data_IF_665805239714
#
_entry.id   IF_665805239714
#
_cell.length_a   1.000
_cell.length_b   1.000
_cell.length_c   1.000
_cell.angle_alpha   90.00
_cell.angle_beta   90.00
_cell.angle_gamma   90.00
#
_symmetry.space_group_name_H-M   'P 1'
#
loop_
_entity.id
_entity.type
_entity.pdbx_description
1 polymer ?
#
# COMPACT_ATOMS: atom_id res chain seq x y z
N UNK A 1 5.25 34.44 -26.52
CA UNK A 1 4.21 34.38 -25.73
C UNK A 1 4.45 32.26 -25.52
N UNK A 2 4.90 31.27 -24.82
CA UNK A 2 4.54 30.00 -24.85
C UNK A 2 3.04 29.92 -23.98
N UNK A 3 2.31 29.13 -25.05
CA UNK A 3 1.37 28.55 -24.27
C UNK A 3 1.66 27.60 -23.30
N UNK A 4 1.13 28.21 -22.25
CA UNK A 4 1.47 26.94 -21.06
C UNK A 4 0.46 25.36 -21.11
N UNK A 5 1.51 24.12 -21.10
CA UNK A 5 0.81 23.21 -21.71
C UNK A 5 0.02 22.53 -20.97
N UNK A 6 -1.36 22.21 -21.45
CA UNK A 6 -1.99 21.91 -20.58
C UNK A 6 -1.65 20.76 -19.22
N UNK A 7 -2.03 20.71 -17.65
CA UNK A 7 -1.57 20.15 -17.00
C UNK A 7 -2.70 19.18 -16.69
N UNK A 8 -2.18 17.32 -16.41
CA UNK A 8 -3.36 16.68 -16.73
C UNK A 8 -4.51 16.75 -15.24
N UNK A 9 -5.54 16.50 -15.54
CA UNK A 9 -6.72 16.72 -14.27
C UNK A 9 -6.28 16.00 -13.62
N UNK A 10 -5.94 15.19 -13.05
CA UNK A 10 -5.78 14.28 -12.17
C UNK A 10 -4.71 15.16 -11.00
N UNK A 11 -3.80 15.98 -11.59
CA UNK A 11 -2.81 16.75 -10.92
C UNK A 11 -3.60 17.90 -10.61
N UNK A 12 -4.12 18.79 -11.42
CA UNK A 12 -5.19 20.04 -11.13
C UNK A 12 -6.10 19.74 -9.81
N UNK A 13 -6.62 18.44 -9.66
CA UNK A 13 -7.82 17.74 -8.49
C UNK A 13 -6.65 17.19 -7.14
N UNK A 14 -5.26 17.06 -7.33
CA UNK A 14 -4.36 17.01 -5.93
C UNK A 14 -3.91 18.74 -5.77
N UNK A 15 -3.89 19.92 -7.17
CA UNK A 15 -3.65 21.00 -6.31
C UNK A 15 -4.61 21.52 -5.11
N UNK A 16 -6.00 20.97 -5.91
CA UNK A 16 -6.54 21.31 -5.03
C UNK A 16 -6.99 21.08 -3.55
N UNK A 17 -6.68 19.71 -3.85
CA UNK A 17 -7.05 19.17 -2.38
C UNK A 17 -5.74 19.36 -1.20
N UNK A 18 -4.54 19.55 -1.94
CA UNK A 18 -3.18 20.11 -0.97
C UNK A 18 -3.38 21.59 -0.72
N UNK A 19 -4.20 22.68 -1.95
CA UNK A 19 -4.84 23.87 -1.04
C UNK A 19 -6.06 23.57 -0.13
N UNK A 20 -6.20 22.54 0.42
CA UNK A 20 -7.60 22.29 1.22
C UNK A 20 -8.62 22.83 0.99
N UNK A 21 -9.21 22.52 -0.49
CA UNK A 21 -10.26 22.98 -0.77
C UNK A 21 -10.77 21.45 -1.13
N UNK A 22 -12.90 21.56 -1.62
CA UNK A 22 -13.41 20.45 -1.48
C UNK A 22 -13.17 20.02 -3.15
N UNK A 23 -12.88 19.05 -3.39
CA UNK A 23 -12.39 18.61 -4.63
C UNK A 23 -13.53 17.96 -5.28
N UNK A 24 -14.70 17.45 -4.58
CA UNK A 24 -15.96 17.13 -5.18
C UNK A 24 -16.78 18.32 -6.03
N UNK A 25 -16.68 19.43 -5.16
CA UNK A 25 -17.46 20.47 -5.56
C UNK A 25 -18.84 20.58 -5.48
N UNK A 26 -19.05 19.22 -4.50
CA UNK A 26 -21.00 18.68 -4.83
C UNK A 26 -20.96 18.20 -6.01
N UNK A 27 -20.09 17.70 -7.09
CA UNK A 27 -20.38 16.50 -8.11
C UNK A 27 -20.93 15.19 -7.97
N UNK A 28 -22.17 14.77 -8.26
CA UNK A 28 -22.40 13.44 -8.03
C UNK A 28 -22.11 12.98 -9.10
N UNK A 29 -20.90 11.76 -8.70
CA UNK A 29 -20.86 10.80 -9.85
C UNK A 29 -18.94 11.16 -9.86
N UNK A 30 -18.06 12.18 -8.86
CA UNK A 30 -16.81 12.76 -8.89
C UNK A 30 -16.00 11.49 -8.94
N UNK A 31 -16.12 10.41 -7.88
CA UNK A 31 -15.37 9.76 -7.56
C UNK A 31 -15.35 8.80 -8.77
N UNK A 32 -16.50 8.45 -9.32
CA UNK A 32 -16.52 7.59 -10.81
C UNK A 32 -15.80 8.04 -11.76
N UNK A 33 -15.51 9.28 -11.97
CA UNK A 33 -14.71 9.88 -12.52
C UNK A 33 -13.04 10.16 -12.29
N UNK A 34 -13.31 10.72 -11.44
CA UNK A 34 -11.69 10.73 -10.63
C UNK A 34 -10.67 9.13 -9.91
N UNK A 35 -11.46 8.14 -9.81
CA UNK A 35 -10.67 7.21 -10.51
C UNK A 35 -10.29 6.56 -11.81
N UNK A 36 -11.41 6.61 -12.69
CA UNK A 36 -10.74 7.02 -13.65
C UNK A 36 -9.68 7.20 -14.07
N UNK A 37 -9.49 8.05 -13.56
CA UNK A 37 -7.76 8.96 -13.88
C UNK A 37 -6.43 8.23 -13.77
N UNK A 38 -6.06 8.12 -14.32
CA UNK A 38 -4.50 7.44 -13.89
C UNK A 38 -3.73 8.43 -13.34
N UNK A 39 -2.83 7.90 -12.16
CA UNK A 39 -2.68 8.11 -10.88
C UNK A 39 -1.49 8.80 -11.22
N UNK A 40 -1.05 10.18 -10.71
CA UNK A 40 0.22 10.54 -11.24
C UNK A 40 1.51 10.19 -9.71
N UNK A 41 1.57 9.34 -9.70
CA UNK A 41 2.18 9.13 -8.24
C UNK A 41 3.28 9.96 -7.60
N UNK A 42 4.08 10.40 -8.70
CA UNK A 42 5.41 11.07 -8.71
C UNK A 42 4.48 12.42 -8.26
N UNK A 43 3.32 12.98 -8.99
CA UNK A 43 2.94 14.18 -8.17
C UNK A 43 2.33 14.49 -6.87
N UNK A 44 1.76 13.31 -6.71
CA UNK A 44 0.91 13.38 -5.22
C UNK A 44 1.95 13.88 -4.36
N UNK A 45 2.94 12.66 -4.41
CA UNK A 45 3.99 12.63 -3.28
C UNK A 45 4.76 13.74 -3.34
N UNK A 46 4.86 14.45 -4.23
CA UNK A 46 5.75 15.17 -4.35
C UNK A 46 5.06 16.69 -3.64
N UNK A 47 3.83 16.72 -3.40
CA UNK A 47 2.97 18.03 -2.63
C UNK A 47 3.27 17.14 -1.46
N UNK A 48 3.12 15.89 -0.19
CA UNK A 48 3.52 15.74 0.63
C UNK A 48 4.94 16.09 1.10
N UNK A 49 6.02 16.59 0.28
CA UNK A 49 7.26 16.99 0.64
C UNK A 49 7.20 18.23 0.66
N UNK A 50 6.21 19.05 0.34
CA UNK A 50 6.39 20.11 0.32
C UNK A 50 5.28 20.99 1.69
N UNK A 51 4.57 19.82 2.31
CA UNK A 51 3.58 20.33 3.47
C UNK A 51 4.45 20.77 4.56
N UNK A 52 3.96 21.46 5.34
CA UNK A 52 4.31 22.35 6.61
C UNK A 52 3.67 21.41 7.48
N UNK A 53 3.98 21.45 8.73
CA UNK A 53 3.34 20.48 9.52
C UNK A 53 2.20 20.94 9.87
N UNK A 54 1.78 22.11 9.80
CA UNK A 54 0.62 22.99 10.22
C UNK A 54 -0.42 22.42 8.58
N UNK A 55 -0.04 22.59 8.03
CA UNK A 55 -0.72 22.47 6.56
C UNK A 55 -1.09 21.16 6.69
N UNK A 56 -0.39 19.66 6.78
CA UNK A 56 -0.64 18.89 7.10
C UNK A 56 -1.97 18.14 8.06
N UNK A 57 -1.92 18.96 8.90
CA UNK A 57 -2.75 18.85 10.40
C UNK A 57 -4.07 19.54 9.34
N UNK A 58 -4.05 20.32 9.11
CA UNK A 58 -5.31 21.24 8.11
C UNK A 58 -5.74 20.29 7.20
N UNK A 59 -5.58 19.57 6.90
CA UNK A 59 -6.04 18.75 5.50
C UNK A 59 -6.30 17.65 5.82
N UNK A 60 -6.07 17.05 7.18
CA UNK A 60 -6.53 16.00 8.09
C UNK A 60 -7.93 15.14 6.93
N UNK A 61 -9.07 16.09 7.73
CA UNK A 61 -10.43 16.09 7.20
C UNK A 61 -10.15 15.55 5.54
N UNK A 62 -9.27 16.09 4.46
CA UNK A 62 -9.57 16.08 3.18
C UNK A 62 -8.69 14.53 2.84
N UNK A 63 -7.94 14.43 3.55
CA UNK A 63 -7.64 13.58 3.19
C UNK A 63 -7.93 11.96 3.76
N UNK A 64 -8.46 11.94 5.10
CA UNK A 64 -9.06 10.86 5.31
C UNK A 64 -10.75 10.42 4.52
N UNK A 65 -11.15 11.64 3.87
CA UNK A 65 -12.25 11.36 3.13
C UNK A 65 -11.72 10.79 1.92
N UNK A 66 -10.53 11.31 1.48
CA UNK A 66 -10.01 10.97 0.16
C UNK A 66 -9.85 9.11 0.32
N UNK A 67 -9.06 9.13 1.18
CA UNK A 67 -8.28 7.59 1.91
C UNK A 67 -9.62 6.96 2.07
N UNK A 68 -10.60 6.65 2.80
CA UNK A 68 -11.84 6.15 2.43
C UNK A 68 -12.66 6.06 1.14
N UNK A 69 -12.62 6.95 0.49
CA UNK A 69 -13.06 6.85 -0.87
C UNK A 69 -12.90 5.74 -1.48
N UNK A 70 -10.94 5.77 -1.08
CA UNK A 70 -10.28 4.89 -2.15
C UNK A 70 -10.36 3.70 -1.85
N UNK A 71 -10.66 2.96 -0.16
CA UNK A 71 -10.83 1.85 0.17
C UNK A 71 -12.07 1.47 -0.11
N UNK A 72 -13.61 2.58 0.07
CA UNK A 72 -14.49 2.19 -0.41
C UNK A 72 -14.82 1.45 -2.11
N UNK A 73 -14.10 2.61 -2.80
CA UNK A 73 -14.40 2.36 -4.34
C UNK A 73 -13.72 1.14 -4.72
N UNK A 74 -12.52 0.52 -4.40
CA UNK A 74 -11.88 -0.78 -4.43
C UNK A 74 -12.36 -2.18 -4.43
N UNK A 75 -13.79 -1.81 -3.74
CA UNK A 75 -14.79 -3.31 -3.83
C UNK A 75 -15.79 -3.03 -4.38
N UNK A 76 -16.58 -1.59 -4.24
CA UNK A 76 -17.50 -1.21 -4.73
C UNK A 76 -17.96 -1.40 -6.22
N UNK A 77 -16.64 -1.33 -7.04
CA UNK A 77 -17.03 -1.17 -8.32
C UNK A 77 -16.42 -2.59 -9.17
N UNK A 78 -16.92 -3.12 -10.28
CA UNK A 78 -16.44 -4.58 -11.07
C UNK A 78 -15.54 -3.76 -12.17
N UNK A 79 -15.05 -2.14 -11.86
CA UNK A 79 -14.09 -1.71 -13.45
C UNK A 79 -12.93 -1.66 -12.81
N UNK A 80 -11.82 -2.75 -12.81
CA UNK A 80 -10.79 -2.59 -12.53
C UNK A 80 -9.88 -1.63 -12.85
N UNK A 81 -9.89 -0.37 -13.83
CA UNK A 81 -9.41 0.63 -13.34
C UNK A 81 -9.11 1.54 -12.60
N UNK A 82 -10.67 1.66 -11.98
CA UNK A 82 -11.13 2.37 -10.83
C UNK A 82 -10.37 1.42 -9.13
N UNK A 83 -10.60 0.47 -9.46
CA UNK A 83 -9.68 -0.27 -8.31
C UNK A 83 -8.78 -0.26 -8.71
N UNK A 84 -8.15 -0.28 -9.53
CA UNK A 84 -6.41 -0.32 -9.59
C UNK A 84 -5.90 1.30 -9.04
N UNK A 85 -6.56 2.49 -9.77
CA UNK A 85 -5.93 3.54 -9.52
C UNK A 85 -6.67 4.18 -7.63
N UNK A 86 -7.77 3.53 -7.47
CA UNK A 86 -8.32 3.81 -6.08
C UNK A 86 -7.05 2.98 -4.76
N UNK A 87 -6.63 1.90 -5.26
CA UNK A 87 -5.77 1.27 -4.56
C UNK A 87 -4.49 2.48 -4.22
N UNK A 88 -3.93 2.27 -5.70
CA UNK A 88 -2.47 3.23 -5.63
C UNK A 88 -3.02 4.17 -5.04
N UNK A 89 -3.78 5.23 -5.33
CA UNK A 89 -3.67 6.47 -4.21
C UNK A 89 -4.02 6.55 -3.23
N UNK A 90 -4.76 4.96 -2.57
CA UNK A 90 -4.24 4.92 -1.10
C UNK A 90 -3.14 4.38 -0.60
N UNK A 91 -2.23 3.99 -1.55
CA UNK A 91 -0.79 3.69 -1.10
C UNK A 91 -0.16 4.92 -1.23
N UNK A 92 -0.50 6.13 -1.84
CA UNK A 92 0.31 7.16 -2.23
C UNK A 92 0.24 8.13 -0.79
N UNK A 93 -1.21 8.16 -0.62
CA UNK A 93 -1.92 8.78 0.82
C UNK A 93 -0.80 8.36 1.55
N UNK A 94 -0.92 7.28 2.39
CA UNK A 94 -0.35 6.12 3.30
C UNK A 94 1.53 6.48 3.21
N UNK A 95 2.28 6.13 1.81
CA UNK A 95 3.20 6.85 1.76
C UNK A 95 3.83 7.83 1.53
N UNK A 96 3.24 8.94 1.58
CA UNK A 96 3.00 10.64 1.35
C UNK A 96 2.67 11.03 3.01
N UNK A 97 1.80 10.58 4.01
CA UNK A 97 1.68 10.17 5.21
C UNK A 97 2.67 10.45 6.19
N UNK A 98 3.14 9.23 5.78
CA UNK A 98 4.52 8.64 7.16
C UNK A 98 5.91 9.22 6.39
N UNK A 99 6.39 9.06 4.75
CA UNK A 99 7.54 9.49 4.67
C UNK A 99 7.65 11.54 4.42
N UNK A 100 6.57 12.22 4.59
CA UNK A 100 6.44 13.61 4.69
C UNK A 100 7.99 14.19 5.45
N UNK A 101 8.42 14.77 4.61
CA UNK A 101 9.95 14.42 5.33
C UNK A 101 9.77 16.31 6.73
N UNK A 102 9.25 16.95 6.08
CA UNK A 102 8.69 18.51 7.27
C UNK A 102 7.65 18.21 8.25
N UNK A 103 7.50 17.26 8.33
CA UNK A 103 6.30 16.77 9.64
C UNK A 103 6.60 16.05 10.25
N UNK A 104 6.79 16.44 11.38
CA UNK A 104 7.31 15.68 12.27
C UNK A 104 5.94 14.76 13.74
N UNK A 105 5.43 14.00 12.95
CA UNK A 105 4.12 13.59 13.72
C UNK A 105 4.16 12.37 14.62
N UNK A 106 3.69 11.88 15.87
CA UNK A 106 4.31 10.12 16.16
C UNK A 106 3.46 9.38 14.70
N UNK A 107 3.93 7.91 15.09
CA UNK A 107 3.38 7.06 13.65
C UNK A 107 1.94 6.71 13.80
N UNK A 108 1.21 6.91 15.49
CA UNK A 108 0.01 6.75 15.50
C UNK A 108 -1.08 8.01 14.87
N UNK A 109 -0.34 9.31 14.81
CA UNK A 109 -0.80 10.49 14.78
C UNK A 109 -0.69 10.56 13.07
N UNK A 110 0.11 10.06 12.35
CA UNK A 110 0.37 9.80 10.82
C UNK A 110 -0.85 8.97 10.48
N UNK A 111 -0.81 7.64 10.63
CA UNK A 111 -2.20 6.99 10.45
C UNK A 111 -3.39 7.80 10.73
N UNK A 112 -3.51 8.40 11.91
CA UNK A 112 -4.76 8.75 12.21
C UNK A 112 -5.24 10.42 11.15
N UNK A 113 -4.10 10.78 10.36
CA UNK A 113 -4.36 11.42 9.45
C UNK A 113 -4.98 11.30 7.79
N UNK A 114 -5.00 10.00 7.66
CA UNK A 114 -5.96 8.82 7.03
C UNK A 114 -7.33 8.11 7.28
N UNK A 115 -6.89 7.76 8.79
CA UNK A 115 -8.04 6.65 9.05
C UNK A 115 -8.05 7.84 10.61
N UNK A 116 -9.41 7.95 10.75
CA UNK A 116 -9.87 8.32 11.83
C UNK A 116 -10.17 7.34 12.68
N UNK A 117 -9.96 7.63 13.97
CA UNK A 117 -10.18 6.38 15.40
C UNK A 117 -11.33 6.14 15.48
N UNK A 118 -12.73 6.49 15.32
CA UNK A 118 -13.80 6.47 14.63
C UNK A 118 -14.32 4.92 14.09
N UNK A 119 -13.42 4.80 12.90
CA UNK A 119 -13.24 3.95 11.81
C UNK A 119 -12.60 3.01 11.68
N UNK A 120 -11.14 3.05 12.80
CA UNK A 120 -10.02 2.25 12.79
C UNK A 120 -10.86 0.86 12.45
N UNK A 121 -11.80 0.14 13.72
CA UNK A 121 -11.72 -1.29 12.92
C UNK A 121 -12.88 -1.12 12.16
N UNK A 122 -13.45 -0.62 11.44
CA UNK A 122 -13.92 -0.77 9.97
C UNK A 122 -13.16 -0.46 8.90
N UNK A 123 -12.16 0.22 9.13
CA UNK A 123 -11.06 0.43 8.07
C UNK A 123 -9.68 -0.66 7.89
N UNK A 124 -9.84 -1.45 9.23
CA UNK A 124 -8.92 -2.49 9.12
C UNK A 124 -9.62 -4.14 8.85
N UNK A 125 -11.03 -3.84 8.86
CA UNK A 125 -12.19 -4.71 8.18
C UNK A 125 -12.46 -4.42 6.77
N UNK A 126 -12.56 -3.75 6.14
CA UNK A 126 -12.57 -3.29 4.57
C UNK A 126 -11.16 -3.49 4.37
N UNK A 127 -10.17 -3.09 4.72
CA UNK A 127 -8.55 -3.59 3.68
C UNK A 127 -7.95 -5.09 4.16
N UNK A 128 -8.86 -6.03 5.15
CA UNK A 128 -8.81 -7.42 5.05
C UNK A 128 -9.62 -8.25 4.32
N UNK A 129 -11.06 -7.22 3.67
CA UNK A 129 -11.87 -7.62 2.51
C UNK A 129 -11.44 -7.85 1.37
N UNK A 130 -10.93 -6.69 0.96
CA UNK A 130 -9.71 -5.91 -0.14
C UNK A 130 -9.02 -7.74 -0.49
N UNK A 131 -7.94 -7.47 0.47
CA UNK A 131 -7.17 -8.83 -0.22
C UNK A 131 -7.93 -10.56 -0.31
N UNK A 132 -8.55 -10.03 0.69
CA UNK A 132 -9.15 -11.56 0.56
C UNK A 132 -10.28 -11.97 -0.74
N UNK A 133 -11.09 -10.93 -1.14
CA UNK A 133 -11.90 -10.80 -2.02
C UNK A 133 -11.04 -10.94 -3.31
N UNK A 134 -9.48 -9.99 -3.39
CA UNK A 134 -8.97 -10.66 -4.87
C UNK A 134 -8.57 -11.47 -5.25
N UNK A 135 -8.47 -12.66 -4.19
CA UNK A 135 -7.60 -13.63 -4.50
C UNK A 135 -9.20 -14.75 -4.74
N UNK A 136 -10.00 -14.85 -3.28
CA UNK A 136 -11.24 -15.59 -3.43
C UNK A 136 -12.26 -15.31 -4.98
N UNK A 137 -12.62 -14.44 -5.62
CA UNK A 137 -12.97 -14.18 -6.47
C UNK A 137 -12.41 -13.86 -8.09
N UNK A 138 -10.59 -14.22 -7.68
CA UNK A 138 -10.25 -14.37 -9.50
C UNK A 138 -10.15 -13.16 -9.60
N UNK A 139 -9.70 -12.21 -9.09
CA UNK A 139 -9.29 -10.81 -9.96
C UNK A 139 -8.33 -10.94 -10.89
N UNK A 140 -8.63 -10.05 -11.80
CA UNK A 140 -7.55 -9.78 -12.79
C UNK A 140 -6.01 -10.29 -12.38
N UNK A 141 -4.79 -10.93 -12.54
CA UNK A 141 -3.84 -11.10 -11.74
C UNK A 141 -3.11 -10.07 -11.60
N UNK A 142 -2.84 -8.80 -12.29
CA UNK A 142 -2.48 -7.76 -12.41
C UNK A 142 -2.97 -6.73 -11.10
N UNK A 143 -4.19 -6.84 -10.97
CA UNK A 143 -5.18 -6.32 -9.66
C UNK A 143 -4.53 -6.71 -8.40
N UNK A 144 -4.21 -8.66 -8.11
CA UNK A 144 -3.94 -8.98 -7.12
C UNK A 144 -2.24 -8.89 -6.88
N UNK A 145 -1.51 -8.50 -7.89
CA UNK A 145 -0.34 -8.23 -7.68
C UNK A 145 -0.37 -6.62 -7.23
N UNK A 146 -1.04 -5.69 -7.89
CA UNK A 146 -1.45 -4.49 -6.86
C UNK A 146 -1.56 -4.89 -5.79
N UNK A 147 -2.50 -5.63 -5.30
CA UNK A 147 -2.50 -6.04 -3.62
C UNK A 147 -1.76 -6.71 -2.74
N UNK A 148 -0.94 -7.00 -3.76
CA UNK A 148 0.57 -7.69 -2.78
C UNK A 148 1.00 -6.31 -2.63
N UNK A 149 1.37 -5.60 -3.57
CA UNK A 149 2.11 -4.68 -3.65
C UNK A 149 2.16 -3.90 -2.39
N UNK A 150 0.32 -3.08 -1.94
CA UNK A 150 -0.55 -2.84 -1.42
C UNK A 150 0.14 -3.34 -0.21
N UNK A 151 -0.13 -4.11 -0.04
CA UNK A 151 0.10 -4.91 1.46
C UNK A 151 1.38 -4.66 1.82
N UNK A 152 2.57 -5.20 1.25
CA UNK A 152 3.98 -4.67 1.47
C UNK A 152 4.44 -3.21 1.48
N UNK A 153 3.67 -2.05 0.76
CA UNK A 153 3.78 -0.54 1.15
C UNK A 153 3.38 -0.59 2.47
N UNK A 154 2.60 -1.07 2.84
CA UNK A 154 1.83 -1.03 4.53
C UNK A 154 2.46 -1.51 5.57
N UNK A 155 3.71 -2.48 4.76
CA UNK A 155 4.48 -3.24 6.19
C UNK A 155 6.14 -1.94 6.36
N UNK A 156 6.18 -1.40 4.76
CA UNK A 156 7.48 -0.68 5.06
C UNK A 156 7.00 0.94 5.01
N UNK A 157 6.19 1.53 5.70
CA UNK A 157 5.56 2.81 5.55
C UNK A 157 6.92 3.16 6.76
N UNK A 158 7.50 2.67 7.86
CA UNK A 158 8.69 2.94 8.63
C UNK A 158 9.63 2.55 8.39
N UNK A 159 10.96 2.90 8.55
CA UNK A 159 12.05 2.16 8.60
C UNK A 159 12.24 1.42 9.70
N UNK A 160 11.91 1.51 11.23
CA UNK A 160 11.74 0.14 11.67
C UNK A 160 9.98 -0.10 11.98
N UNK A 161 10.03 -1.93 11.50
CA UNK A 161 9.26 -2.07 11.53
C UNK A 161 8.13 -2.04 12.62
N UNK A 162 8.60 -2.16 13.75
CA UNK A 162 8.02 -2.34 14.93
C UNK A 162 7.47 -0.79 15.28
N UNK A 163 8.00 0.26 15.01
CA UNK A 163 7.01 2.00 15.33
C UNK A 163 6.04 2.08 14.09
N UNK A 164 5.52 0.92 13.21
CA UNK A 164 5.00 0.90 12.64
C UNK A 164 2.97 0.56 12.79
N UNK A 165 2.36 1.49 13.11
CA UNK A 165 1.25 0.90 13.70
C UNK A 165 0.02 0.25 12.83
N UNK A 166 0.91 0.28 11.68
CA UNK A 166 0.14 -0.92 10.83
C UNK A 166 0.10 -2.44 10.48
N UNK A 167 1.21 -2.80 11.97
CA UNK A 167 1.52 -4.03 11.66
C UNK A 167 0.14 -5.00 12.73
N UNK A 168 0.06 -3.87 13.91
CA UNK A 168 -1.02 -4.50 14.93
C UNK A 168 -2.63 -5.03 14.50
N UNK A 169 -2.92 -3.55 13.28
CA UNK A 169 -4.14 -4.34 12.26
C UNK A 169 -3.87 -5.37 11.52
N UNK A 170 -2.59 -5.30 10.65
CA UNK A 170 -2.76 -6.41 9.46
C UNK A 170 -2.09 -7.55 9.88
N UNK A 171 -1.39 -7.71 10.85
CA UNK A 171 -0.68 -9.06 11.07
C UNK A 171 -1.79 -9.85 12.03
N UNK A 172 -2.84 -10.19 11.04
CA UNK A 172 -4.18 -11.21 11.48
C UNK A 172 -4.23 -12.16 10.58
N UNK A 173 -5.09 -13.42 11.72
CA UNK A 173 -4.75 -15.25 11.20
C UNK A 173 -5.53 -14.95 9.41
N UNK A 174 -6.17 -13.82 8.79
CA UNK A 174 -6.43 -14.28 7.68
C UNK A 174 -5.47 -13.73 6.91
N UNK A 175 -4.23 -12.72 6.76
CA UNK A 175 -2.83 -12.62 6.03
C UNK A 175 -2.38 -13.89 6.06
N UNK A 176 -2.07 -14.78 7.05
CA UNK A 176 -1.03 -15.97 7.11
C UNK A 176 -2.09 -16.93 6.24
N UNK A 177 -3.40 -17.02 6.38
CA UNK A 177 -4.26 -18.09 5.38
C UNK A 177 -3.98 -17.50 4.19
N UNK A 178 -4.00 -16.23 3.70
CA UNK A 178 -3.91 -15.48 2.14
C UNK A 178 -2.16 -16.00 2.02
N UNK A 179 -1.15 -16.37 2.85
CA UNK A 179 -0.36 -15.83 2.14
C UNK A 179 0.49 -17.38 2.38
N UNK A 180 -0.09 -18.22 3.26
CA UNK A 180 -0.01 -19.69 2.93
C UNK A 180 -0.48 -20.27 1.82
N UNK A 181 -1.86 -19.81 1.35
CA UNK A 181 -2.45 -20.36 0.08
C UNK A 181 -1.63 -19.73 -1.05
N UNK A 182 -1.19 -18.44 -0.81
CA UNK A 182 0.04 -18.18 -2.22
C UNK A 182 0.89 -19.00 -2.61
N UNK A 183 1.88 -19.23 -0.98
CA UNK A 183 2.97 -20.66 -1.56
C UNK A 183 2.22 -21.89 -1.25
N UNK A 184 1.64 -22.45 -0.94
CA UNK A 184 1.06 -23.55 -0.96
C UNK A 184 0.71 -24.11 -2.49
N UNK A 185 -0.16 -23.40 -3.18
CA UNK A 185 -0.71 -23.61 -4.62
C UNK A 185 0.66 -23.39 -5.62
N UNK A 186 0.82 -24.00 -6.22
CA UNK A 186 1.45 -24.33 -7.39
C UNK A 186 1.24 -23.16 -8.16
N UNK A 187 0.22 -22.74 -9.12
CA UNK A 187 0.33 -22.00 -9.96
C UNK A 187 0.01 -20.10 -9.19
N UNK A 188 -0.68 -20.19 -8.29
CA UNK A 188 -0.04 -18.58 -7.23
C UNK A 188 1.09 -18.43 -6.90
N UNK A 189 1.89 -19.91 -6.18
CA UNK A 189 3.11 -19.55 -5.79
C UNK A 189 3.78 -19.32 -6.94
N UNK A 190 4.27 -19.60 -8.57
CA UNK A 190 4.38 -19.04 -9.04
C UNK A 190 4.85 -17.76 -9.73
N UNK A 191 3.52 -17.10 -9.54
CA UNK A 191 2.94 -15.83 -9.96
C UNK A 191 3.42 -14.83 -8.58
N UNK A 192 3.18 -14.93 -7.51
CA UNK A 192 2.69 -14.22 -5.83
C UNK A 192 3.99 -14.53 -5.29
N UNK A 193 4.16 -15.84 -5.47
CA UNK A 193 5.08 -16.57 -4.35
C UNK A 193 6.30 -15.88 -3.72
N UNK A 194 6.77 -14.61 -4.77
CA UNK A 194 8.47 -13.67 -4.36
C UNK A 194 7.70 -12.61 -3.40
N UNK A 195 6.14 -12.10 -3.99
CA UNK A 195 5.68 -11.07 -2.92
C UNK A 195 5.01 -11.84 -1.44
N UNK A 196 4.61 -12.85 -1.39
CA UNK A 196 4.25 -13.84 -0.20
C UNK A 196 5.41 -14.22 0.89
N UNK A 197 6.81 -14.68 -0.06
CA UNK A 197 7.57 -14.87 1.05
C UNK A 197 8.19 -13.28 1.58
N UNK A 198 8.54 -12.31 0.40
CA UNK A 198 8.89 -11.03 1.22
C UNK A 198 7.21 -10.50 2.53
N UNK A 199 6.55 -10.38 2.15
CA UNK A 199 5.82 -10.37 3.35
C UNK A 199 5.89 -11.13 4.38
N UNK A 200 5.99 -12.29 4.37
CA UNK A 200 6.33 -12.53 5.25
C UNK A 200 7.54 -12.74 6.34
N UNK A 201 8.43 -12.17 5.49
CA UNK A 201 9.68 -11.89 5.71
C UNK A 201 9.65 -10.40 6.42
N UNK A 202 8.63 -9.56 6.47
CA UNK A 202 8.65 -8.28 6.80
C UNK A 202 7.68 -8.74 8.32
N UNK A 203 7.04 -9.33 8.17
CA UNK A 203 5.77 -9.79 9.48
C UNK A 203 7.02 -10.34 10.53
N UNK A 204 7.80 -11.56 10.19
CA UNK A 204 8.64 -12.19 11.12
C UNK A 204 9.36 -11.15 11.69
N UNK A 205 9.75 -9.78 10.74
CA UNK A 205 10.60 -8.97 11.56
C UNK A 205 10.12 -8.02 12.84
N UNK A 206 8.70 -7.84 12.80
CA UNK A 206 7.83 -7.42 13.73
C UNK A 206 7.41 -8.42 14.86
N UNK A 207 7.22 -9.74 14.83
CA UNK A 207 6.77 -10.59 15.42
C UNK A 207 7.82 -11.05 16.67
N UNK A 208 9.36 -11.39 15.59
CA UNK A 208 10.28 -11.68 16.46
C UNK A 208 10.78 -10.37 17.55
N UNK A 209 10.22 -9.36 17.65
CA UNK A 209 10.63 -8.49 18.97
C UNK A 209 9.93 -8.68 20.05
N UNK A 210 8.49 -8.97 20.18
CA UNK A 210 7.79 -9.50 21.11
C UNK A 210 8.11 -10.38 21.77
N UNK A 211 8.72 -11.36 20.38
CA UNK A 211 9.18 -13.00 21.54
C UNK A 211 10.46 -13.05 21.82
N UNK A 212 11.45 -12.22 21.34
CA UNK A 212 12.96 -12.01 21.73
C UNK A 212 13.15 -11.29 22.76
N UNK A 213 12.18 -10.87 23.10
CA UNK A 213 12.20 -9.77 24.69
C UNK A 213 12.34 -10.60 25.93
N UNK A 214 11.99 -12.40 25.80
CA UNK A 214 11.43 -13.07 26.94
C UNK A 214 12.43 -14.85 26.07
N UNK A 215 13.26 -14.48 25.16
CA UNK A 215 13.72 -15.26 24.68
C UNK A 215 15.58 -15.56 25.26
N UNK A 216 16.41 -16.80 25.53
CA UNK A 216 17.39 -17.07 25.47
C UNK A 216 18.39 -16.34 24.43
N UNK A 217 19.50 -15.18 24.70
CA UNK A 217 20.37 -14.83 23.74
C UNK A 217 20.92 -16.26 22.75
N UNK A 218 21.24 -16.93 23.01
CA UNK A 218 21.16 -18.35 22.11
C UNK A 218 20.06 -18.47 20.68
N UNK A 219 18.92 -18.53 21.32
CA UNK A 219 17.92 -18.66 20.35
C UNK A 219 17.97 -17.34 19.55
N UNK A 220 18.45 -16.36 19.81
CA UNK A 220 18.28 -14.95 19.34
C UNK A 220 19.40 -15.30 18.06
N UNK A 221 20.59 -15.44 18.44
CA UNK A 221 21.32 -15.44 16.96
C UNK A 221 21.38 -16.50 16.30
N UNK A 222 20.57 -18.24 16.66
CA UNK A 222 19.91 -18.76 15.43
C UNK A 222 19.27 -18.04 14.36
N UNK A 223 18.49 -17.80 14.81
CA UNK A 223 17.27 -16.82 14.36
C UNK A 223 17.82 -16.13 13.39
N UNK A 224 18.87 -15.16 14.20
CA UNK A 224 19.36 -14.42 12.99
C UNK A 224 20.10 -14.87 12.32
N UNK A 225 20.87 -15.96 12.11
CA UNK A 225 21.37 -17.15 11.19
C UNK A 225 20.54 -16.91 10.38
N UNK A 226 19.52 -17.29 10.83
CA UNK A 226 18.25 -18.00 9.88
C UNK A 226 17.64 -16.84 8.61
N UNK A 227 17.66 -15.94 9.12
CA UNK A 227 16.84 -14.52 8.65
C UNK A 227 18.15 -14.19 7.14
N UNK A 228 19.14 -14.42 7.55
CA UNK A 228 20.25 -13.88 6.59
C UNK A 228 20.43 -15.26 5.63
N UNK A 229 19.66 -16.42 5.80
CA UNK A 229 20.11 -17.66 4.93
C UNK A 229 18.24 -17.48 3.93
N UNK A 230 17.45 -17.17 4.92
CA UNK A 230 15.87 -16.97 4.30
C UNK A 230 16.30 -15.70 3.17
N UNK A 231 16.78 -14.75 3.52
CA UNK A 231 17.22 -13.56 3.01
C UNK A 231 17.58 -13.79 1.64
N UNK A 232 19.07 -14.84 1.48
CA UNK A 232 19.23 -15.51 0.44
C UNK A 232 18.56 -16.34 -0.78
N UNK A 233 18.07 -17.06 0.43
CA UNK A 233 17.01 -17.97 -0.65
C UNK A 233 15.84 -16.80 -1.60
N UNK A 234 15.36 -16.18 -0.88
CA UNK A 234 14.64 -15.21 -1.37
C UNK A 234 15.22 -14.56 -2.84
N UNK A 235 16.28 -13.88 -2.55
CA UNK A 235 17.00 -13.56 -3.41
C UNK A 235 17.33 -14.56 -4.38
N UNK A 236 17.79 -15.72 -4.00
CA UNK A 236 17.72 -16.58 -5.19
C UNK A 236 16.58 -17.32 -6.13
N UNK A 237 15.62 -16.40 -5.05
CA UNK A 237 13.84 -16.51 -6.19
C UNK A 237 13.93 -15.48 -6.98
N UNK A 238 14.62 -14.16 -6.98
CA UNK A 238 14.56 -12.93 -7.64
C UNK A 238 15.15 -13.63 -9.57
N UNK A 239 16.52 -14.45 -9.29
CA UNK A 239 17.37 -15.30 -10.22
C UNK A 239 16.18 -16.26 -11.17
N UNK A 240 15.48 -16.16 -10.97
CA UNK A 240 14.88 -17.21 -11.72
C UNK A 240 13.79 -16.63 -12.87
N UNK A 241 14.25 -16.58 -14.41
CA UNK A 241 13.92 -15.55 -15.31
C UNK A 241 12.58 -16.02 -16.03
N UNK A 242 12.34 -14.87 -16.33
CA UNK A 242 10.43 -14.96 -16.96
C UNK A 242 11.44 -15.35 -18.00
N UNK A 243 10.78 -16.51 -18.49
CA UNK A 243 10.43 -16.99 -20.25
C UNK A 243 9.89 -15.92 -21.19
N UNK A 244 10.86 -15.43 -21.77
CA UNK A 244 10.39 -14.21 -22.61
C UNK A 244 9.39 -14.26 -23.55
N UNK A 245 8.94 -15.66 -24.16
CA UNK A 245 7.67 -16.25 -24.83
C UNK A 245 6.08 -16.15 -24.36
N UNK A 246 6.38 -15.54 -23.03
CA UNK A 246 4.58 -15.00 -22.80
C UNK A 246 4.14 -13.98 -22.89
N UNK A 247 3.68 -13.75 -24.89
CA UNK A 247 3.80 -12.49 -25.54
C UNK A 247 2.55 -11.91 -25.32
N UNK A 248 1.34 -11.87 -23.82
CA UNK A 248 0.18 -11.26 -23.96
C UNK A 248 -0.10 -10.11 -22.86
N UNK A 249 0.96 -9.77 -22.37
CA UNK A 249 0.87 -8.50 -21.14
C UNK A 249 1.45 -7.67 -22.00
N UNK A 250 0.44 -6.41 -22.39
CA UNK A 250 1.09 -5.11 -22.45
C UNK A 250 1.67 -4.82 -20.68
N UNK A 251 2.97 -4.18 -20.86
CA UNK A 251 3.74 -3.42 -19.84
C UNK A 251 2.72 -2.44 -19.23
N UNK A 252 2.36 -2.60 -18.02
CA UNK A 252 2.16 -1.26 -16.92
C UNK A 252 3.53 -1.58 -16.18
N UNK A 253 4.64 -0.94 -16.92
CA UNK A 253 5.80 -0.72 -16.00
C UNK A 253 5.21 -0.05 -15.13
N UNK A 254 5.06 0.00 -13.76
CA UNK A 254 5.13 0.13 -12.52
C UNK A 254 6.58 0.38 -11.82
N UNK A 255 7.58 1.43 -12.16
CA UNK A 255 9.09 1.82 -12.15
C UNK A 255 9.41 1.40 -10.53
N UNK A 256 10.39 0.46 -10.27
CA UNK A 256 11.29 0.52 -9.27
C UNK A 256 11.04 1.96 -8.63
N UNK A 257 10.11 1.39 -7.18
CA UNK A 257 9.90 2.63 -5.90
C UNK A 257 10.33 1.85 -4.57
N UNK A 258 11.40 1.22 -4.61
CA UNK A 258 12.36 0.63 -3.76
C UNK A 258 13.67 0.75 -4.43
#
# INVERSE_FOLDING_TARGET
MQKPVPREKVVQIYEKLFAGQDITSGRAGFWDEFFLLRVNIKALLSYFDKLSHDSIVNLKPHLNRLYEECISNSFKTNHWQRVANALQTADCLMLGSFQAKNVTLPPEDRLQLLISNEYSPSANADYTELYSASFINDWPPLLQELVINSLTIHCVLMDNVTDNPIFEWLVDESLFELLGTLISNPCLRRRFGVGACRLLGLISQYQWKEYSSVLPKTVQLEFQSGKEDWGRLVGSCEDVERDPSDSTCHEIRIGSLL
#
